data_IF_801687467862
#
_entry.id   IF_801687467862
#
_cell.length_a   1.000
_cell.length_b   1.000
_cell.length_c   1.000
_cell.angle_alpha   90.00
_cell.angle_beta   90.00
_cell.angle_gamma   90.00
#
_symmetry.space_group_name_H-M   'P 1'
#
loop_
_entity.id
_entity.type
_entity.pdbx_description
1 polymer ?
#
# COMPACT_ATOMS: atom_id res chain seq x y z
N UNK A 1 -35.50 0.14 26.72
CA UNK A 1 -34.02 0.93 26.64
C UNK A 1 -33.95 0.60 25.11
N UNK A 2 -34.45 2.28 24.80
CA UNK A 2 -34.35 2.42 23.41
C UNK A 2 -32.65 2.37 22.17
N UNK A 3 -32.41 1.56 21.59
CA UNK A 3 -31.66 1.82 20.37
C UNK A 3 -31.71 3.35 19.54
N UNK A 4 -31.14 3.89 19.86
CA UNK A 4 -31.27 5.15 19.36
C UNK A 4 -29.42 5.71 19.83
N UNK A 5 -28.66 5.01 19.74
CA UNK A 5 -27.08 5.87 20.29
C UNK A 5 -26.21 5.29 19.59
N UNK A 6 -26.42 4.72 18.16
CA UNK A 6 -25.07 4.16 17.55
C UNK A 6 -24.75 4.66 15.89
N UNK A 7 -25.55 5.69 15.97
CA UNK A 7 -24.72 6.78 14.40
C UNK A 7 -24.22 7.68 14.86
N UNK A 8 -23.52 8.05 15.44
CA UNK A 8 -21.90 9.24 15.27
C UNK A 8 -21.39 9.09 14.13
N UNK A 9 -21.86 10.09 13.70
CA UNK A 9 -21.13 9.78 12.26
C UNK A 9 -19.97 10.76 12.62
N UNK A 10 -18.67 9.60 11.64
CA UNK A 10 -16.73 9.89 12.28
C UNK A 10 -16.48 11.67 12.26
N UNK A 11 -16.42 12.43 13.32
CA UNK A 11 -16.02 13.99 13.05
C UNK A 11 -14.96 14.02 13.46
N UNK A 12 -14.13 15.08 13.02
CA UNK A 12 -12.71 15.79 13.62
C UNK A 12 -11.87 14.90 13.54
N UNK A 13 -11.60 14.74 15.04
CA UNK A 13 -10.41 14.10 15.35
C UNK A 13 -10.17 12.08 15.60
N UNK A 14 -11.59 11.76 15.39
CA UNK A 14 -11.94 10.34 15.13
C UNK A 14 -11.56 9.79 13.49
N UNK A 15 -12.26 11.23 12.72
CA UNK A 15 -11.82 11.00 11.40
C UNK A 15 -10.46 11.31 10.70
N UNK A 16 -9.81 11.93 11.23
CA UNK A 16 -8.04 11.72 11.04
C UNK A 16 -7.28 10.76 11.84
N UNK A 17 -7.42 9.98 12.89
CA UNK A 17 -7.24 8.75 13.07
C UNK A 17 -7.31 7.87 12.25
N UNK A 18 -8.63 7.65 11.92
CA UNK A 18 -9.08 6.55 10.72
C UNK A 18 -8.66 6.78 9.49
N UNK A 19 -8.02 7.99 9.02
CA UNK A 19 -7.29 8.19 8.18
C UNK A 19 -6.04 7.73 8.33
N UNK A 20 -5.16 8.12 9.21
CA UNK A 20 -3.85 8.26 9.48
C UNK A 20 -3.66 5.99 9.79
N UNK A 21 -4.57 5.67 10.09
CA UNK A 21 -4.87 3.87 10.28
C UNK A 21 -4.74 3.59 9.15
N UNK A 22 -5.54 3.90 8.21
CA UNK A 22 -5.80 3.36 6.71
C UNK A 22 -4.37 4.08 5.88
N UNK A 23 -3.88 5.20 5.97
CA UNK A 23 -2.63 5.39 5.60
C UNK A 23 -1.47 4.80 5.97
N UNK A 24 -1.13 4.20 7.33
CA UNK A 24 -0.48 3.28 7.53
C UNK A 24 -0.27 1.73 7.31
N UNK A 25 -1.48 1.73 6.76
CA UNK A 25 -1.85 -0.04 6.49
C UNK A 25 -1.32 0.25 5.32
N UNK A 26 -1.88 1.27 4.13
CA UNK A 26 -1.68 0.99 2.64
C UNK A 26 -0.58 1.92 2.38
N UNK A 27 0.39 2.31 3.07
CA UNK A 27 1.55 2.88 2.66
C UNK A 27 2.63 1.92 2.78
N UNK A 28 2.87 1.05 1.75
CA UNK A 28 4.26 0.53 2.10
C UNK A 28 5.58 0.62 1.13
N UNK A 29 6.48 -0.38 0.78
CA UNK A 29 7.51 -0.23 0.22
C UNK A 29 7.52 0.49 -1.33
N UNK A 30 6.20 -0.17 -1.58
CA UNK A 30 5.96 0.03 -2.68
C UNK A 30 5.48 1.56 -3.46
N UNK A 31 5.04 1.92 -2.46
CA UNK A 31 4.71 3.74 -2.19
C UNK A 31 5.28 4.73 -2.27
N UNK A 32 6.54 3.92 -1.95
CA UNK A 32 7.78 4.70 -1.70
C UNK A 32 8.87 4.65 -2.58
N UNK A 33 8.60 3.68 -3.99
CA UNK A 33 9.76 3.32 -4.90
C UNK A 33 9.13 3.54 -6.36
N UNK A 34 7.84 2.91 -6.64
CA UNK A 34 7.47 3.17 -7.57
C UNK A 34 6.82 4.48 -8.29
N UNK A 35 6.51 5.32 -7.32
CA UNK A 35 6.41 6.28 -7.98
C UNK A 35 8.05 7.23 -8.62
N UNK A 36 8.84 7.45 -7.36
CA UNK A 36 10.32 8.22 -8.00
C UNK A 36 11.02 7.67 -9.25
N UNK A 37 10.51 6.29 -9.65
CA UNK A 37 10.36 5.22 -10.37
C UNK A 37 10.23 5.59 -11.70
N UNK A 38 8.56 5.53 -11.46
CA UNK A 38 7.74 6.24 -12.70
C UNK A 38 8.65 7.35 -12.58
N UNK A 39 8.61 8.46 -12.11
CA UNK A 39 9.05 9.74 -12.48
C UNK A 39 10.68 9.95 -13.15
N UNK A 40 11.39 8.73 -12.11
CA UNK A 40 13.15 8.61 -13.58
C UNK A 40 12.91 8.07 -14.86
N UNK A 41 11.40 6.98 -15.18
CA UNK A 41 11.52 6.50 -16.55
C UNK A 41 10.88 7.16 -17.60
N UNK A 42 9.87 7.82 -16.89
CA UNK A 42 8.61 8.29 -17.98
C UNK A 42 9.25 9.78 -18.43
N UNK A 43 10.62 10.55 -17.90
CA UNK A 43 10.52 11.75 -18.59
C UNK A 43 9.68 12.47 -18.87
N UNK A 44 10.04 13.30 -19.93
CA UNK A 44 8.78 13.94 -20.46
C UNK A 44 7.30 13.52 -20.56
N UNK A 45 7.02 11.58 -21.09
CA UNK A 45 5.53 11.23 -20.73
C UNK A 45 5.21 11.46 -19.24
N UNK A 46 6.08 12.17 -18.35
CA UNK A 46 5.60 12.00 -16.71
C UNK A 46 3.85 12.03 -16.46
N UNK A 47 3.55 13.21 -17.09
CA UNK A 47 2.11 13.15 -16.36
C UNK A 47 1.13 11.92 -17.07
N UNK A 48 0.90 11.56 -18.64
CA UNK A 48 0.47 10.93 -18.79
C UNK A 48 0.59 9.12 -17.95
N UNK A 49 2.02 8.71 -17.57
CA UNK A 49 2.27 7.68 -16.99
C UNK A 49 1.30 8.06 -15.55
N UNK A 50 1.90 8.78 -14.90
CA UNK A 50 1.28 9.42 -13.50
C UNK A 50 -0.04 9.31 -13.59
N UNK A 51 -1.03 9.83 -14.81
CA UNK A 51 -2.44 9.47 -14.71
C UNK A 51 -2.65 7.83 -14.71
N UNK A 52 -2.12 7.15 -15.28
CA UNK A 52 -2.32 5.62 -15.38
C UNK A 52 -2.00 5.01 -14.01
N UNK A 53 -1.15 5.27 -13.62
CA UNK A 53 -0.03 4.95 -12.47
C UNK A 53 -1.48 5.46 -11.09
N UNK A 54 -2.37 6.55 -11.02
CA UNK A 54 -3.08 6.64 -9.88
C UNK A 54 -4.32 6.04 -10.45
N UNK A 55 -4.71 5.94 -11.69
CA UNK A 55 -5.97 5.07 -11.68
C UNK A 55 -5.59 3.75 -10.97
N UNK A 56 -4.41 2.85 -10.81
CA UNK A 56 -4.05 1.66 -10.42
C UNK A 56 -3.61 1.35 -8.86
N UNK A 57 -2.80 2.70 -8.80
CA UNK A 57 -2.46 2.65 -7.53
C UNK A 57 -3.38 3.44 -6.51
N UNK A 58 -4.25 4.11 -6.93
CA UNK A 58 -5.07 4.76 -5.65
C UNK A 58 -6.84 4.61 -6.71
N UNK A 59 -7.13 4.42 -7.31
CA UNK A 59 -8.52 4.63 -7.67
C UNK A 59 -8.67 2.91 -7.63
N UNK A 60 -8.20 1.74 -8.15
CA UNK A 60 -8.40 0.68 -7.50
C UNK A 60 -8.25 0.01 -5.71
N UNK A 61 -7.68 0.55 -5.41
CA UNK A 61 -7.62 0.51 -4.15
C UNK A 61 -9.16 0.77 -3.58
N UNK A 62 -9.27 2.03 -3.85
CA UNK A 62 -10.52 2.89 -3.32
C UNK A 62 -11.52 2.00 -3.54
N UNK A 63 -11.81 1.39 -5.21
CA UNK A 63 -12.99 0.79 -5.42
C UNK A 63 -12.79 -0.63 -4.64
N UNK A 64 -12.11 -1.18 -4.46
CA UNK A 64 -11.82 -2.46 -3.75
C UNK A 64 -12.35 -2.15 -2.64
N UNK A 65 -11.62 -1.49 -1.65
CA UNK A 65 -12.47 -1.46 0.08
C UNK A 65 -13.51 -1.02 0.00
N UNK A 66 -14.11 0.02 -1.15
CA UNK A 66 -15.55 0.55 -0.82
C UNK A 66 -16.45 -0.84 -1.29
N UNK A 67 -15.94 -1.75 -2.23
CA UNK A 67 -16.90 -2.86 -2.75
C UNK A 67 -16.72 -3.82 -2.00
N UNK A 68 -15.58 -3.90 -0.62
CA UNK A 68 -15.23 -5.11 0.38
C UNK A 68 -16.04 -4.91 1.52
N UNK A 69 -16.24 -3.22 1.77
CA UNK A 69 -16.95 -2.99 3.00
C UNK A 69 -18.58 -3.04 2.48
N UNK A 70 -19.18 -2.55 1.38
CA UNK A 70 -20.46 -2.82 1.06
C UNK A 70 -21.16 -4.32 1.07
N UNK A 71 -20.14 -5.46 0.40
CA UNK A 71 -20.53 -6.67 0.50
C UNK A 71 -20.34 -7.24 1.67
N UNK A 72 -19.84 -6.88 2.95
CA UNK A 72 -19.46 -7.17 4.00
C UNK A 72 -18.10 -8.42 4.42
N UNK A 73 -17.59 -7.73 3.34
CA UNK A 73 -16.31 -8.42 3.12
C UNK A 73 -15.78 -9.41 1.58
N UNK A 74 -14.66 -10.13 2.18
CA UNK A 74 -13.94 -10.55 0.84
C UNK A 74 -14.82 -11.93 0.64
N UNK A 75 -15.11 -13.06 1.18
CA UNK A 75 -16.04 -13.89 1.10
C UNK A 75 -17.43 -13.66 0.72
N UNK A 76 -17.81 -12.73 1.15
CA UNK A 76 -19.46 -12.44 0.78
C UNK A 76 -19.10 -11.37 -0.64
N UNK A 77 -18.53 -10.72 -0.97
CA UNK A 77 -17.59 -10.58 -2.19
C UNK A 77 -17.76 -11.71 -2.96
N UNK A 78 -16.97 -12.54 -2.88
CA UNK A 78 -16.51 -13.23 -4.22
C UNK A 78 -17.64 -14.31 -3.93
N UNK A 79 -18.49 -14.71 -2.77
CA UNK A 79 -19.64 -15.66 -3.18
C UNK A 79 -20.57 -15.33 -3.94
N UNK A 80 -20.85 -13.41 -4.04
CA UNK A 80 -21.73 -13.53 -5.22
C UNK A 80 -21.53 -14.18 -6.71
N UNK A 81 -20.22 -14.45 -6.82
CA UNK A 81 -20.22 -15.44 -7.81
C UNK A 81 -20.36 -17.11 -7.85
N UNK A 82 -19.78 -17.74 -7.03
CA UNK A 82 -20.03 -19.06 -6.55
C UNK A 82 -18.90 -19.05 -5.16
N UNK A 83 -19.70 -20.43 -4.03
CA UNK A 83 -19.67 -20.32 -3.13
C UNK A 83 -17.67 -21.23 -3.25
N UNK A 84 -17.52 -21.53 -4.07
CA UNK A 84 -16.03 -22.64 -4.31
C UNK A 84 -15.37 -21.08 -4.98
N UNK A 85 -15.64 -20.60 -5.62
CA UNK A 85 -14.80 -19.87 -5.99
C UNK A 85 -14.68 -18.48 -4.86
N UNK A 86 -14.92 -18.10 -4.02
CA UNK A 86 -14.56 -17.43 -2.80
C UNK A 86 -13.73 -17.71 -1.93
N UNK A 87 -14.00 -19.36 -1.42
CA UNK A 87 -12.37 -19.85 -0.95
C UNK A 87 -11.33 -19.89 -1.50
N UNK A 88 -11.33 -20.08 -3.24
CA UNK A 88 -10.40 -20.23 -4.01
C UNK A 88 -9.63 -18.82 -3.28
N UNK A 89 -10.54 -17.60 -3.93
CA UNK A 89 -9.86 -16.44 -4.23
C UNK A 89 -9.24 -16.21 -3.35
N UNK A 90 -9.79 -16.39 -2.19
CA UNK A 90 -9.67 -15.54 -0.89
C UNK A 90 -8.48 -16.42 -0.44
N UNK A 91 -7.81 -18.02 -0.89
CA UNK A 91 -6.93 -18.46 -0.15
C UNK A 91 -5.77 -17.77 -1.38
N UNK A 92 -6.24 -17.71 -2.66
CA UNK A 92 -4.85 -16.89 -3.04
C UNK A 92 -4.81 -15.35 -2.83
N UNK A 93 -5.53 -14.80 -2.71
CA UNK A 93 -5.36 -13.26 -2.32
C UNK A 93 -4.24 -13.16 -0.83
N UNK A 94 -4.76 -14.01 0.18
CA UNK A 94 -3.73 -14.20 1.58
C UNK A 94 -2.84 -14.44 1.24
N UNK A 95 -2.54 -15.73 -0.02
CA UNK A 95 -1.12 -16.89 -0.30
C UNK A 95 -0.15 -15.50 -0.70
N UNK A 96 -1.03 -14.28 -1.78
CA UNK A 96 0.06 -13.45 -2.43
C UNK A 96 0.52 -12.30 -1.50
N UNK A 97 -0.48 -11.52 -0.67
CA UNK A 97 -0.26 -10.48 0.25
C UNK A 97 0.78 -11.48 1.46
N UNK A 98 0.28 -12.52 1.80
CA UNK A 98 1.55 -13.12 2.73
C UNK A 98 2.45 -13.23 2.11
N UNK A 99 2.81 -14.93 2.48
CA UNK A 99 4.70 -15.85 2.24
C UNK A 99 4.51 -15.45 1.07
N UNK A 100 3.78 -15.76 -0.29
CA UNK A 100 4.42 -15.71 -1.65
C UNK A 100 5.09 -14.06 -1.98
N UNK A 101 4.28 -12.87 -1.78
CA UNK A 101 4.63 -11.88 -2.78
C UNK A 101 5.39 -11.22 -1.79
N UNK A 102 4.19 -10.32 -0.91
CA UNK A 102 4.18 -9.13 -0.35
C UNK A 102 5.13 -9.00 0.44
N UNK A 103 4.97 -10.31 1.54
CA UNK A 103 6.12 -10.59 2.98
C UNK A 103 7.78 -10.73 2.61
N UNK A 104 7.86 -11.53 1.72
CA UNK A 104 9.33 -11.34 0.98
C UNK A 104 9.66 -10.09 0.51
N UNK A 105 9.00 -9.34 -0.48
CA UNK A 105 9.97 -8.41 -1.04
C UNK A 105 9.66 -7.12 -0.16
N UNK A 106 9.34 -6.90 0.82
CA UNK A 106 9.48 -5.98 1.93
C UNK A 106 11.42 -6.18 2.41
N UNK A 107 11.78 -7.41 3.03
CA UNK A 107 12.95 -7.85 3.00
C UNK A 107 13.25 -7.42 1.95
N UNK A 108 13.27 -7.89 0.99
CA UNK A 108 14.43 -7.93 -0.54
C UNK A 108 14.52 -6.52 -0.81
N UNK A 109 13.92 -5.86 -0.70
CA UNK A 109 13.65 -4.41 -1.37
C UNK A 109 14.03 -3.42 0.05
N UNK A 110 14.33 -3.89 1.29
CA UNK A 110 14.77 -3.18 1.86
C UNK A 110 15.89 -2.79 2.33
N UNK A 111 16.81 -4.97 1.75
CA UNK A 111 17.81 -4.98 1.23
C UNK A 111 18.75 -4.25 0.58
N UNK A 112 18.02 -3.85 -0.90
CA UNK A 112 18.26 -3.05 -2.04
C UNK A 112 18.71 -1.71 -1.57
N UNK A 113 17.77 -0.94 -0.63
CA UNK A 113 18.28 0.30 -0.13
C UNK A 113 19.62 0.40 0.70
N UNK A 114 20.14 -0.60 0.93
CA UNK A 114 21.21 -0.74 1.42
C UNK A 114 22.18 -1.11 0.86
N UNK A 115 22.43 -1.59 -0.47
CA UNK A 115 22.91 -2.28 -1.34
C UNK A 115 24.00 -1.03 -1.73
N UNK A 116 23.92 0.22 -1.73
CA UNK A 116 25.17 0.60 -2.16
C UNK A 116 26.03 1.74 -0.83
N UNK A 117 25.51 0.89 0.63
CA UNK A 117 26.45 1.07 1.33
C UNK A 117 27.35 -0.16 1.90
N UNK A 118 26.50 -1.16 1.68
CA UNK A 118 26.99 -2.67 1.44
C UNK A 118 27.29 -3.56 0.73
N UNK A 119 26.91 -2.81 -0.55
CA UNK A 119 27.54 -3.77 -1.39
C UNK A 119 26.62 -5.03 -2.05
N UNK A 120 26.47 -5.35 -2.89
CA UNK A 120 25.38 -6.83 -3.21
C UNK A 120 26.23 -7.87 -3.10
N UNK A 121 25.71 -8.71 -1.92
CA UNK A 121 25.97 -9.68 -2.09
C UNK A 121 24.57 -10.93 -1.68
N UNK A 122 24.94 -11.81 -2.18
CA UNK A 122 23.51 -12.77 -1.71
C UNK A 122 23.34 -13.72 -0.41
N UNK A 123 24.89 -13.98 0.22
CA UNK A 123 25.08 -14.27 1.45
C UNK A 123 24.65 -12.91 2.17
N UNK A 124 24.62 -12.15 2.04
CA UNK A 124 24.45 -10.65 3.14
C UNK A 124 23.20 -10.29 2.94
N UNK A 125 22.41 -10.24 1.50
CA UNK A 125 20.76 -10.62 1.69
C UNK A 125 19.98 -11.64 2.65
N UNK A 126 20.50 -12.99 2.64
CA UNK A 126 19.85 -14.07 3.04
C UNK A 126 19.56 -13.50 4.85
N UNK A 127 21.26 -13.26 5.38
CA UNK A 127 21.36 -13.21 6.67
C UNK A 127 20.57 -11.25 6.85
N UNK A 128 20.35 -10.63 6.46
CA UNK A 128 19.68 -9.36 6.32
C UNK A 128 18.28 -9.70 6.28
N UNK A 129 17.38 -10.64 5.75
CA UNK A 129 16.43 -11.44 5.55
C UNK A 129 16.20 -11.77 6.76
N UNK A 130 16.53 -12.92 7.42
CA UNK A 130 16.82 -13.73 8.69
C UNK A 130 16.41 -12.90 9.70
N UNK A 131 17.21 -11.82 10.16
CA UNK A 131 17.43 -10.48 10.73
C UNK A 131 16.12 -10.04 10.61
N UNK A 132 15.80 -9.21 9.52
CA UNK A 132 14.13 -8.58 9.27
C UNK A 132 13.19 -9.52 9.88
N UNK A 133 13.11 -10.56 9.59
CA UNK A 133 12.13 -11.24 9.62
C UNK A 133 11.84 -12.30 11.23
N UNK A 134 13.41 -12.31 11.74
CA UNK A 134 13.26 -12.49 13.37
C UNK A 134 12.67 -11.23 13.93
N UNK A 135 13.26 -10.07 13.67
CA UNK A 135 12.35 -8.83 14.15
C UNK A 135 11.22 -8.63 13.93
N UNK A 136 10.92 -8.99 12.74
CA UNK A 136 9.33 -8.68 12.43
C UNK A 136 8.55 -9.56 13.41
N UNK A 137 8.97 -10.92 13.58
CA UNK A 137 8.11 -11.74 14.22
C UNK A 137 8.10 -11.70 16.11
N UNK A 138 9.16 -11.20 16.53
CA UNK A 138 9.41 -10.40 17.58
C UNK A 138 8.03 -9.42 17.99
N UNK A 139 8.08 -8.23 16.86
CA UNK A 139 6.88 -7.22 16.75
C UNK A 139 5.87 -7.83 16.56
N UNK A 140 5.57 -8.52 15.98
CA UNK A 140 4.13 -9.06 15.68
C UNK A 140 3.35 -10.02 16.70
N UNK A 141 4.62 -10.60 17.97
CA UNK A 141 3.97 -11.60 18.99
C UNK A 141 2.97 -10.39 19.69
N UNK A 142 2.98 -8.94 19.67
CA UNK A 142 2.49 -8.15 20.38
C UNK A 142 1.36 -7.63 19.72
N UNK A 143 0.33 -7.46 18.71
CA UNK A 143 -0.97 -7.41 17.81
C UNK A 143 -1.07 -5.84 18.13
N UNK A 144 -1.47 -5.84 19.61
CA UNK A 144 -2.50 -4.95 20.29
C UNK A 144 -1.88 -3.51 20.37
N UNK A 145 -0.23 -3.55 20.95
CA UNK A 145 0.35 -2.57 20.75
C UNK A 145 1.22 -2.17 19.88
N UNK A 146 0.84 -2.89 18.76
CA UNK A 146 1.27 -2.82 17.31
C UNK A 146 0.74 -1.76 16.51
N UNK A 147 -0.53 -2.60 16.92
CA UNK A 147 -1.39 -0.84 16.09
C UNK A 147 -1.23 0.43 16.76
N UNK A 148 -1.60 0.51 18.03
CA UNK A 148 -1.09 1.53 18.66
C UNK A 148 0.37 2.93 18.26
N UNK A 149 1.09 1.72 17.88
CA UNK A 149 2.53 2.11 17.49
C UNK A 149 2.49 2.47 16.19
N UNK A 150 1.99 1.84 15.60
CA UNK A 150 1.69 2.27 13.96
C UNK A 150 1.50 3.83 13.48
N UNK A 151 0.12 3.60 14.24
CA UNK A 151 -0.87 4.74 14.05
C UNK A 151 -0.33 6.20 14.54
N UNK A 152 0.25 6.16 15.75
CA UNK A 152 1.29 7.04 16.23
C UNK A 152 2.66 7.72 16.24
N UNK A 153 3.43 6.36 15.99
CA UNK A 153 5.08 7.14 15.60
C UNK A 153 5.42 6.82 14.31
N UNK A 154 4.89 5.54 13.98
CA UNK A 154 5.52 4.91 12.46
C UNK A 154 4.71 6.18 11.12
N UNK A 155 3.44 6.69 11.16
CA UNK A 155 2.71 7.47 10.69
C UNK A 155 3.44 9.07 10.77
N UNK A 156 2.89 9.67 11.34
CA UNK A 156 4.06 11.04 11.84
C UNK A 156 5.17 10.96 11.16
N UNK A 157 6.33 9.84 11.57
CA UNK A 157 7.43 9.58 11.28
C UNK A 157 7.81 9.44 9.54
N UNK A 158 6.91 8.82 9.03
CA UNK A 158 6.61 8.13 6.92
C UNK A 158 6.66 10.09 6.77
N UNK A 159 5.66 10.70 7.07
CA UNK A 159 5.08 11.35 6.41
C UNK A 159 5.69 12.76 6.73
N UNK A 160 6.79 13.03 7.77
CA UNK A 160 7.79 13.62 7.77
C UNK A 160 8.83 13.60 6.92
N UNK A 161 9.69 12.16 6.66
CA UNK A 161 10.07 12.10 6.21
C UNK A 161 10.11 11.99 4.34
N UNK A 162 8.86 11.93 3.86
CA UNK A 162 8.13 11.89 2.65
C UNK A 162 8.18 13.99 2.53
N UNK A 163 8.06 14.69 3.43
CA UNK A 163 8.74 15.62 3.34
C UNK A 163 9.70 16.21 2.91
N UNK A 164 10.38 15.63 3.69
CA UNK A 164 11.83 15.93 4.09
C UNK A 164 12.95 15.47 2.72
N UNK A 165 11.91 14.27 1.93
CA UNK A 165 12.57 13.73 0.48
C UNK A 165 12.10 14.65 -0.67
N UNK A 166 10.95 14.90 -0.38
CA UNK A 166 10.62 15.98 -1.56
C UNK A 166 10.63 17.56 -1.33
N UNK A 167 10.84 17.99 -0.37
CA UNK A 167 11.68 19.13 -0.03
C UNK A 167 13.21 19.07 -0.69
N UNK A 168 13.86 18.23 0.06
CA UNK A 168 14.99 17.80 -0.83
C UNK A 168 15.28 17.57 -2.29
N UNK A 169 14.44 17.15 -2.82
CA UNK A 169 13.99 16.87 -4.30
C UNK A 169 14.32 18.17 -5.31
N UNK A 170 13.42 18.77 -4.61
CA UNK A 170 12.62 20.18 -4.86
C UNK A 170 13.91 21.41 -5.09
N UNK A 171 14.81 21.19 -3.56
CA UNK A 171 15.91 21.81 -3.53
C UNK A 171 17.45 22.04 -4.01
N UNK A 172 17.48 20.19 -4.34
CA UNK A 172 18.36 19.77 -4.96
C UNK A 172 17.92 18.90 -6.31
N UNK A 173 17.07 19.27 -7.25
CA UNK A 173 17.26 18.58 -8.53
C UNK A 173 18.80 17.99 -9.17
N UNK A 174 17.87 16.58 -9.28
CA UNK A 174 18.94 15.93 -9.89
C UNK A 174 19.47 16.26 -11.68
N UNK A 175 18.40 16.56 -12.44
CA UNK A 175 18.61 17.05 -13.07
C UNK A 175 18.12 18.73 -13.53
N UNK A 176 18.23 19.32 -14.74
CA UNK A 176 17.66 20.28 -14.94
C UNK A 176 16.25 20.32 -16.40
N UNK A 177 15.79 19.20 -15.95
CA UNK A 177 14.51 18.85 -16.95
C UNK A 177 14.33 17.64 -16.42
N UNK A 178 13.26 17.15 -17.87
CA UNK A 178 13.01 15.91 -17.46
C UNK A 178 13.43 14.92 -19.12
N UNK A 179 13.85 14.21 -18.59
CA UNK A 179 14.64 13.54 -19.70
C UNK A 179 13.81 12.42 -20.79
N UNK A 180 14.50 12.04 -21.63
CA UNK A 180 13.27 11.15 -22.56
C UNK A 180 13.18 10.11 -21.82
N UNK A 181 11.86 10.10 -22.40
CA UNK A 181 10.97 8.62 -22.01
C UNK A 181 12.00 7.40 -22.19
N UNK A 182 11.82 6.38 -21.53
CA UNK A 182 12.65 5.20 -21.82
C UNK A 182 11.61 3.82 -22.65
N UNK A 183 12.08 3.35 -23.19
CA UNK A 183 11.30 2.39 -24.29
C UNK A 183 9.78 2.38 -23.71
N UNK A 184 9.64 1.34 -22.71
CA UNK A 184 8.50 0.98 -22.12
C UNK A 184 7.44 2.47 -22.20
N UNK A 185 7.92 3.49 -21.86
CA UNK A 185 7.34 4.69 -21.41
C UNK A 185 7.12 5.50 -22.88
N UNK A 186 7.86 5.08 -23.89
CA UNK A 186 7.63 5.83 -25.69
C UNK A 186 5.97 6.25 -25.92
N UNK A 187 5.71 4.45 -26.08
CA UNK A 187 4.74 4.35 -26.89
C UNK A 187 3.40 4.29 -26.22
N UNK A 188 3.19 3.95 -24.95
CA UNK A 188 2.17 4.04 -24.52
C UNK A 188 2.15 4.25 -22.55
N UNK A 189 2.82 5.31 -22.13
CA UNK A 189 2.97 6.01 -20.94
C UNK A 189 1.97 5.97 -19.81
N UNK A 190 0.78 5.82 -20.17
CA UNK A 190 -0.54 5.80 -19.37
C UNK A 190 -0.61 4.04 -19.43
N UNK A 191 -0.60 3.45 -20.03
CA UNK A 191 -0.79 1.60 -19.65
C UNK A 191 0.34 1.81 -19.30
N UNK A 192 1.58 1.81 -19.39
CA UNK A 192 2.91 1.33 -18.40
C UNK A 192 2.86 2.01 -16.83
N UNK A 193 2.43 3.10 -16.58
CA UNK A 193 1.79 3.53 -15.78
C UNK A 193 0.77 2.84 -14.99
N UNK A 194 -0.58 2.29 -15.50
CA UNK A 194 -1.24 1.37 -14.80
C UNK A 194 -0.51 -0.43 -14.16
N UNK A 195 0.26 -0.62 -15.28
CA UNK A 195 1.13 -1.71 -14.58
C UNK A 195 1.94 -1.45 -13.82
N UNK A 196 2.95 -0.21 -13.27
CA UNK A 196 3.80 0.36 -12.50
C UNK A 196 2.58 0.35 -10.66
N UNK A 197 1.42 0.86 -11.53
CA UNK A 197 0.48 1.25 -10.27
C UNK A 197 0.42 0.22 -9.51
N UNK A 198 -0.11 -0.55 -10.33
CA UNK A 198 -1.00 -2.14 -9.77
C UNK A 198 0.47 -2.66 -8.89
N UNK A 199 1.51 -2.59 -9.77
CA UNK A 199 3.04 -3.60 -8.83
C UNK A 199 2.78 -2.47 -7.31
N UNK A 200 2.11 -1.86 -7.04
CA UNK A 200 2.31 -0.99 -5.51
C UNK A 200 1.63 -2.44 -4.64
N UNK A 201 0.52 -3.17 -5.06
CA UNK A 201 -0.42 -4.42 -4.44
C UNK A 201 -1.43 -3.85 -3.81
N UNK A 202 -1.40 -2.21 -3.43
CA UNK A 202 -2.21 -1.84 -3.16
C UNK A 202 -3.69 -2.14 -3.32
N UNK A 203 -3.81 -2.52 -4.60
CA UNK A 203 -5.59 -3.00 -5.37
C UNK A 203 -5.91 -4.34 -4.16
N UNK A 204 -4.72 -5.34 -4.55
CA UNK A 204 -4.80 -6.67 -3.61
C UNK A 204 -4.97 -6.22 -2.12
N UNK A 205 -4.47 -5.35 -1.50
CA UNK A 205 -4.02 -5.53 -0.22
C UNK A 205 -5.48 -4.68 0.43
N UNK A 206 -6.16 -3.50 -1.07
CA UNK A 206 -7.67 -3.21 -0.24
C UNK A 206 -8.56 -4.74 -0.13
N UNK A 207 -8.36 -5.61 -0.77
CA UNK A 207 -9.47 -7.11 -0.89
C UNK A 207 -9.56 -7.63 0.60
N UNK A 208 -8.26 -7.40 1.23
CA UNK A 208 -7.85 -7.50 2.85
C UNK A 208 -8.45 -6.25 3.80
N UNK A 209 -7.80 -5.54 3.55
CA UNK A 209 -8.21 -4.60 4.76
C UNK A 209 -9.94 -4.12 4.55
N UNK A 210 -9.95 -4.05 3.33
CA UNK A 210 -11.47 -3.55 3.06
C UNK A 210 -12.65 -3.86 4.46
N UNK A 211 -12.49 -5.46 4.76
CA UNK A 211 -13.12 -6.61 5.68
C UNK A 211 -12.87 -5.53 7.19
N UNK A 212 -11.39 -5.22 7.31
CA UNK A 212 -11.17 -4.53 8.44
C UNK A 212 -11.29 -3.44 8.68
N UNK A 213 -11.83 -2.59 7.78
CA UNK A 213 -12.38 -1.06 7.87
C UNK A 213 -13.89 -0.92 8.00
N UNK A 214 -14.58 -2.35 7.52
CA UNK A 214 -15.81 -2.31 7.73
C UNK A 214 -16.39 -2.49 8.93
N UNK A 215 -15.54 -3.82 9.76
CA UNK A 215 -15.91 -3.87 10.92
C UNK A 215 -15.47 -3.01 12.31
N UNK A 216 -14.00 -1.90 11.99
CA UNK A 216 -14.23 -0.86 12.55
C UNK A 216 -14.55 0.44 12.56
N UNK A 217 -15.41 0.48 11.13
CA UNK A 217 -16.09 1.70 10.93
C UNK A 217 -17.89 1.64 11.50
N UNK A 218 -18.54 2.09 12.10
CA UNK A 218 -19.91 1.67 12.34
C UNK A 218 -21.04 2.35 10.48
N UNK A 219 -20.04 1.42 9.47
CA UNK A 219 -21.25 1.95 8.82
C UNK A 219 -22.80 2.02 8.59
N UNK A 220 -23.72 3.28 9.08
CA UNK A 220 -24.89 2.87 9.33
C UNK A 220 -25.30 2.93 7.96
N UNK A 221 -25.63 1.41 7.15
CA UNK A 221 -26.36 1.52 6.01
C UNK A 221 -27.81 1.48 6.46
N UNK A 222 -28.30 2.78 6.23
CA UNK A 222 -29.60 3.11 5.85
C UNK A 222 -30.09 2.57 4.91
N UNK A 223 -31.24 1.54 4.25
CA UNK A 223 -31.74 1.19 3.48
C UNK A 223 -32.64 2.64 3.31
#
# INVERSE_FOLDING_TARGET
MTMHDSAQALRGKKLLLVGFTLFSMFFGAGNLIFPPFLGAQAGTALWSAFVGFAVSAIGLPIAGVAAVARAGGLPALAGRVHPRFAQVFAVLVYLSIGPCLAIPRTASTSFEMLTPLVGRSTPGQFIYSLVFFAAAYFVALKPEKLTQRLGRILCPVLLVLIVVLFTGCILRPAAPGYGTPAEAYAALPAAQGVLDGYQTMDALAALNFGAVIALNLPVSYTH
#
